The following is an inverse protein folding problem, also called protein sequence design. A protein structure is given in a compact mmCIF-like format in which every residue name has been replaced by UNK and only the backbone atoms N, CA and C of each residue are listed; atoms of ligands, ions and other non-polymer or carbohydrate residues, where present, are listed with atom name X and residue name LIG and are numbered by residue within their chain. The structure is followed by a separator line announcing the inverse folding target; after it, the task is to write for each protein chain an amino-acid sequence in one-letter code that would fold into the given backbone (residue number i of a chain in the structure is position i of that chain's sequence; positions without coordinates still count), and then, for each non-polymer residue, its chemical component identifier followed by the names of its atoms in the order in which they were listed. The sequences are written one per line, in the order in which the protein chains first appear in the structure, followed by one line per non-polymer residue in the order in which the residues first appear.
data_IF_489478808463
#
_entry.id   IF_489478808463
#
_cell.length_a   1.000
_cell.length_b   1.000
_cell.length_c   1.000
_cell.angle_alpha   90.00
_cell.angle_beta   90.00
_cell.angle_gamma   90.00
#
_symmetry.space_group_name_H-M   'P 1'
#
loop_
_entity.id
_entity.type
_entity.pdbx_description
1 polymer ?
#
# COMPACT_ATOMS: atom_id res chain seq x y z
N UNK A 1 41.83 -39.98 16.78
CA UNK A 1 42.06 -38.92 15.31
C UNK A 1 41.51 -39.35 14.63
N UNK A 2 41.05 -39.96 14.24
CA UNK A 2 40.00 -40.55 12.57
C UNK A 2 38.44 -39.95 13.41
N UNK A 3 37.84 -39.95 14.14
CA UNK A 3 36.68 -39.46 14.51
C UNK A 3 36.70 -38.34 14.79
N UNK A 4 37.55 -37.44 15.51
CA UNK A 4 37.60 -36.15 15.83
C UNK A 4 37.32 -35.13 14.40
N UNK A 5 38.04 -35.92 13.45
CA UNK A 5 38.41 -34.79 12.12
C UNK A 5 36.43 -35.13 11.23
N UNK A 6 35.94 -35.84 11.35
CA UNK A 6 34.56 -36.48 11.00
C UNK A 6 33.82 -35.25 11.47
N UNK A 7 33.13 -35.53 12.83
CA UNK A 7 32.35 -34.69 13.86
C UNK A 7 32.99 -33.22 13.45
N UNK A 8 34.04 -32.72 13.42
CA UNK A 8 34.78 -31.35 13.06
C UNK A 8 34.21 -31.31 11.95
N UNK A 9 34.10 -31.43 10.55
CA UNK A 9 33.44 -31.49 9.08
C UNK A 9 32.37 -31.66 9.42
N UNK A 10 31.27 -32.24 10.10
CA UNK A 10 29.67 -32.09 10.37
C UNK A 10 29.53 -31.11 11.34
N UNK A 11 30.20 -30.81 12.22
CA UNK A 11 29.84 -29.67 12.72
C UNK A 11 30.36 -28.02 12.15
N UNK A 12 31.00 -28.08 11.10
CA UNK A 12 31.28 -27.22 10.60
C UNK A 12 30.02 -27.29 8.97
N UNK A 13 29.78 -28.11 8.44
CA UNK A 13 28.54 -28.00 7.55
C UNK A 13 27.57 -27.92 8.07
N UNK A 14 27.35 -28.14 9.19
CA UNK A 14 25.73 -27.64 9.77
C UNK A 14 25.72 -26.12 10.34
N UNK A 15 27.23 -25.67 10.62
CA UNK A 15 27.09 -24.46 11.26
C UNK A 15 27.26 -23.55 9.70
N UNK A 16 27.42 -23.96 8.38
CA UNK A 16 27.43 -23.16 7.27
C UNK A 16 26.04 -22.98 6.89
N UNK A 17 25.69 -24.01 6.94
CA UNK A 17 23.61 -24.49 6.35
C UNK A 17 23.26 -23.07 7.52
N UNK A 18 23.24 -23.33 8.93
CA UNK A 18 22.55 -22.34 9.66
C UNK A 18 23.00 -20.99 9.16
N UNK A 19 24.71 -20.76 8.61
CA UNK A 19 24.61 -19.07 8.31
C UNK A 19 24.04 -19.02 6.87
N UNK A 20 23.84 -19.65 6.32
CA UNK A 20 23.14 -19.90 4.61
C UNK A 20 21.97 -19.22 4.76
N UNK A 21 21.13 -19.95 5.63
CA UNK A 21 19.62 -20.21 6.16
C UNK A 21 19.55 -18.48 6.49
N UNK A 22 20.33 -18.26 7.41
CA UNK A 22 20.25 -16.85 8.06
C UNK A 22 20.41 -15.32 7.03
N UNK A 23 20.84 -15.98 5.70
CA UNK A 23 20.69 -14.99 4.67
C UNK A 23 20.08 -14.85 3.79
N UNK A 24 18.79 -15.80 3.52
CA UNK A 24 17.84 -15.76 2.97
C UNK A 24 16.45 -15.02 4.23
N UNK A 25 17.03 -14.40 4.60
CA UNK A 25 15.52 -13.38 5.27
C UNK A 25 15.93 -12.71 4.49
N UNK A 26 14.91 -12.66 3.47
CA UNK A 26 14.00 -12.14 2.03
C UNK A 26 13.99 -10.75 3.31
N UNK A 27 14.47 -9.73 3.29
CA UNK A 27 13.66 -8.48 3.12
C UNK A 27 12.47 -8.26 2.30
N UNK A 28 11.69 -8.59 2.82
CA UNK A 28 9.79 -7.70 2.45
C UNK A 28 10.44 -6.60 2.46
N UNK A 29 10.99 -5.93 1.26
CA UNK A 29 11.02 -4.10 1.44
C UNK A 29 9.79 -3.88 1.56
N UNK A 30 9.21 -3.55 2.55
CA UNK A 30 8.06 -2.62 2.79
C UNK A 30 8.71 -1.17 1.61
N UNK A 31 7.55 -1.24 0.88
CA UNK A 31 7.65 -0.26 -0.37
C UNK A 31 7.65 0.98 0.66
N UNK A 32 8.69 1.47 0.78
CA UNK A 32 8.95 2.96 1.16
C UNK A 32 8.72 3.87 0.29
N UNK A 33 7.98 5.06 0.59
CA UNK A 33 7.86 6.69 -0.32
C UNK A 33 7.62 7.83 0.96
N UNK A 34 7.59 8.63 -0.03
CA UNK A 34 7.20 9.90 0.76
C UNK A 34 6.84 10.99 0.08
N UNK A 35 5.78 11.44 -0.09
CA UNK A 35 4.67 12.70 -0.75
C UNK A 35 4.24 13.41 -0.10
N UNK A 36 3.57 14.10 -0.75
CA UNK A 36 2.66 15.24 -0.21
C UNK A 36 1.20 15.14 -0.70
N UNK A 37 0.62 15.54 -0.15
CA UNK A 37 -0.83 15.39 -0.30
C UNK A 37 -1.74 16.65 -1.00
N UNK A 38 -2.40 16.81 -1.77
CA UNK A 38 -2.61 17.55 -2.51
C UNK A 38 -3.52 19.09 -1.35
N UNK A 39 -2.74 18.54 0.13
CA UNK A 39 -3.24 19.94 0.90
C UNK A 39 -1.91 20.53 1.14
N UNK A 40 -0.50 19.70 0.85
CA UNK A 40 0.70 19.91 1.40
C UNK A 40 1.18 19.23 2.75
N UNK A 41 0.47 18.43 3.00
CA UNK A 41 1.26 17.68 4.34
C UNK A 41 1.53 16.31 3.51
N UNK A 42 2.84 16.20 4.02
CA UNK A 42 4.21 15.10 4.00
C UNK A 42 3.69 14.18 4.73
N UNK A 43 3.33 12.59 3.81
CA UNK A 43 2.89 11.32 4.60
C UNK A 43 4.75 10.55 4.18
N UNK A 44 4.70 9.93 5.20
CA UNK A 44 6.28 8.70 4.85
C UNK A 44 6.01 7.39 5.31
N UNK A 45 5.48 6.48 4.31
CA UNK A 45 4.89 5.13 4.58
C UNK A 45 5.69 4.35 5.46
N UNK A 46 6.61 4.56 5.74
CA UNK A 46 7.71 3.89 7.27
C UNK A 46 6.95 4.38 8.30
N UNK A 47 6.00 5.28 8.58
CA UNK A 47 5.45 5.56 10.05
C UNK A 47 3.97 4.73 9.72
N UNK A 48 3.42 4.27 9.10
CA UNK A 48 2.58 3.17 8.89
C UNK A 48 2.63 1.55 8.70
N UNK A 49 4.13 1.25 9.29
CA UNK A 49 4.38 -0.28 9.28
C UNK A 49 3.64 -1.31 10.25
N UNK A 50 2.98 -0.71 11.45
CA UNK A 50 2.20 -0.97 12.27
C UNK A 50 0.88 -0.91 12.25
N UNK A 51 0.19 -0.38 11.14
CA UNK A 51 -1.21 -0.68 10.38
C UNK A 51 -1.56 -1.39 9.59
N UNK A 52 -2.67 -1.60 9.30
CA UNK A 52 -2.77 -2.06 8.04
C UNK A 52 -2.91 -0.85 7.19
N UNK A 53 -2.85 -0.81 5.77
CA UNK A 53 -2.25 0.60 4.95
C UNK A 53 -2.86 0.29 3.74
N UNK A 54 -3.97 0.84 3.28
CA UNK A 54 -4.35 0.32 1.68
C UNK A 54 -3.63 1.72 0.75
N UNK A 55 -3.23 1.43 -0.18
CA UNK A 55 -2.68 2.05 -1.08
C UNK A 55 -3.51 1.47 -2.64
N UNK A 56 -4.46 3.12 -2.63
CA UNK A 56 -5.34 2.32 -4.06
C UNK A 56 -4.38 3.65 -5.04
N UNK A 57 -4.25 2.81 -5.89
CA UNK A 57 -3.68 3.34 -6.86
C UNK A 57 -4.64 4.06 -8.18
N UNK A 58 -5.12 4.43 -8.99
CA UNK A 58 -6.21 5.16 -9.16
C UNK A 58 -5.47 6.19 -10.73
N UNK A 59 -6.21 6.84 -11.05
CA UNK A 59 -6.39 7.82 -12.06
C UNK A 59 -7.66 8.90 -11.83
N UNK A 60 -7.47 10.25 -12.37
CA UNK A 60 -8.69 10.85 -12.31
C UNK A 60 -9.48 10.63 -13.50
N UNK A 61 -9.19 10.04 -14.65
CA UNK A 61 -10.11 10.16 -15.78
C UNK A 61 -11.09 8.90 -15.64
N UNK A 62 -10.17 7.64 -14.68
CA UNK A 62 -10.52 6.12 -14.75
C UNK A 62 -12.14 6.15 -14.16
N UNK A 63 -13.28 5.64 -15.41
CA UNK A 63 -14.42 5.42 -14.40
C UNK A 63 -14.32 4.05 -13.66
N UNK A 64 -13.98 3.10 -14.02
CA UNK A 64 -13.93 1.93 -12.42
C UNK A 64 -12.95 2.41 -11.37
N UNK A 65 -12.12 3.52 -11.20
CA UNK A 65 -11.71 4.01 -10.05
C UNK A 65 -12.69 4.58 -9.54
N UNK A 66 -13.17 5.67 -10.57
CA UNK A 66 -14.77 6.37 -10.05
C UNK A 66 -15.92 5.82 -8.97
N UNK A 67 -16.02 4.51 -9.84
CA UNK A 67 -16.96 3.64 -9.61
C UNK A 67 -17.00 3.40 -8.26
N UNK A 68 -15.70 2.70 -7.70
CA UNK A 68 -14.67 2.16 -6.38
C UNK A 68 -14.68 3.16 -5.57
N UNK A 69 -14.33 3.95 -5.97
CA UNK A 69 -14.39 5.28 -4.76
C UNK A 69 -15.66 5.75 -4.33
N UNK A 70 -16.56 5.69 -5.16
CA UNK A 70 -18.18 6.24 -5.11
C UNK A 70 -18.68 5.50 -4.32
N UNK A 71 -18.20 3.90 -4.00
CA UNK A 71 -18.38 2.81 -3.69
C UNK A 71 -18.68 2.94 -1.74
N UNK A 72 -18.01 3.65 -1.41
CA UNK A 72 -18.11 4.01 0.11
C UNK A 72 -17.19 3.20 1.73
N UNK A 73 -17.16 2.26 0.70
CA UNK A 73 -16.11 1.27 1.32
C UNK A 73 -14.91 1.55 1.97
N UNK A 74 -13.80 2.33 1.23
CA UNK A 74 -12.76 2.92 1.82
C UNK A 74 -13.28 4.29 2.59
N UNK A 75 -14.24 4.95 3.15
CA UNK A 75 -14.90 5.93 3.90
C UNK A 75 -14.87 5.06 4.91
N UNK A 76 -15.73 3.99 4.96
CA UNK A 76 -16.22 3.43 6.03
C UNK A 76 -15.23 2.78 6.79
N UNK A 77 -14.28 2.03 6.17
CA UNK A 77 -13.17 1.57 6.75
C UNK A 77 -12.37 2.56 7.40
N UNK A 78 -12.14 3.70 6.57
CA UNK A 78 -11.16 5.04 7.34
C UNK A 78 -12.16 5.71 8.37
N UNK A 79 -13.00 5.64 8.43
CA UNK A 79 -13.38 6.62 9.47
C UNK A 79 -13.70 5.53 10.49
N UNK A 80 -14.24 4.13 10.78
CA UNK A 80 -14.36 3.18 11.89
C UNK A 80 -12.73 2.78 11.78
N UNK A 81 -11.78 2.60 11.60
CA UNK A 81 -10.48 2.02 11.96
C UNK A 81 -9.31 3.41 11.86
N UNK A 82 -9.58 3.85 10.94
CA UNK A 82 -8.59 5.30 10.72
C UNK A 82 -8.03 6.05 11.70
N UNK A 83 -7.80 7.29 11.86
CA UNK A 83 -6.76 8.21 12.75
C UNK A 83 -8.11 8.34 13.82
N UNK A 84 -9.41 9.01 13.27
CA UNK A 84 -10.07 9.16 14.24
C UNK A 84 -11.21 8.40 14.26
N UNK A 85 -10.96 7.04 14.88
CA UNK A 85 -11.62 5.41 14.78
C UNK A 85 -10.60 5.06 16.01
N UNK A 86 -10.05 3.93 15.57
CA UNK A 86 -9.28 2.78 16.49
C UNK A 86 -7.98 2.98 16.06
N UNK A 87 -7.51 3.73 15.03
CA UNK A 87 -5.80 3.93 14.87
C UNK A 87 -5.69 2.86 13.91
N UNK A 88 -5.63 1.78 13.76
CA UNK A 88 -5.58 0.56 13.07
C UNK A 88 -5.75 0.30 11.44
N UNK A 89 -5.66 1.32 10.96
CA UNK A 89 -6.06 1.16 9.50
C UNK A 89 -5.33 2.77 8.67
N UNK A 90 -4.88 2.92 7.89
CA UNK A 90 -4.89 3.70 6.67
C UNK A 90 -5.14 3.52 5.40
N UNK A 91 -5.81 4.51 4.56
CA UNK A 91 -6.04 4.67 3.42
C UNK A 91 -4.87 6.20 2.78
N UNK A 92 -4.25 5.78 1.48
CA UNK A 92 -4.16 6.50 0.76
C UNK A 92 -4.44 6.60 -0.64
N UNK A 93 -5.00 7.26 -1.42
CA UNK A 93 -5.83 7.55 -2.68
C UNK A 93 -4.57 8.21 -3.38
N UNK A 94 -4.62 7.43 -4.19
CA UNK A 94 -2.87 7.84 -5.34
C UNK A 94 -3.69 7.99 -6.64
N UNK A 95 -3.55 9.44 -7.35
CA UNK A 95 -4.15 9.49 -8.09
C UNK A 95 -2.40 9.36 -9.34
N UNK A 96 -1.80 7.84 -9.98
CA UNK A 96 -0.85 7.63 -10.88
C UNK A 96 -0.73 7.98 -12.05
N UNK A 97 -1.82 8.97 -12.31
CA UNK A 97 -1.36 9.90 -13.72
C UNK A 97 -0.28 11.22 -13.52
N UNK A 98 0.54 11.06 -14.81
CA UNK A 98 1.27 12.29 -14.02
C UNK A 98 1.32 13.30 -14.81
N UNK A 99 -0.79 13.43 -15.36
CA UNK A 99 -0.66 15.04 -15.53
C UNK A 99 -1.69 15.71 -14.36
N UNK A 100 -1.88 14.39 -13.58
CA UNK A 100 -2.96 14.82 -11.96
C UNK A 100 -2.36 16.44 -11.37
N UNK A 101 -3.82 16.91 -11.81
CA UNK A 101 -3.74 18.49 -10.95
C UNK A 101 -5.01 18.64 -10.12
N UNK A 102 -4.48 19.34 -8.84
CA UNK A 102 -5.78 19.98 -8.16
C UNK A 102 -7.56 20.35 -8.80
N UNK A 103 -7.30 20.75 -10.08
CA UNK A 103 -7.63 21.50 -10.88
C UNK A 103 -8.72 19.87 -11.14
N UNK A 104 -7.82 18.50 -11.57
CA UNK A 104 -8.65 17.24 -12.44
C UNK A 104 -9.03 16.45 -11.01
N UNK A 105 -8.78 16.73 -10.27
CA UNK A 105 -8.79 16.46 -8.76
C UNK A 105 -10.17 16.60 -8.26
N UNK A 106 -10.57 17.93 -8.32
CA UNK A 106 -11.59 18.89 -8.09
C UNK A 106 -12.66 18.69 -9.35
N UNK A 107 -13.23 17.96 -10.21
CA UNK A 107 -13.60 17.69 -11.25
C UNK A 107 -13.83 18.38 -12.39
N UNK A 108 -12.77 18.95 -12.55
CA UNK A 108 -12.77 19.45 -13.77
C UNK A 108 -13.05 18.91 -15.22
N UNK A 109 -12.64 19.57 -16.60
CA UNK A 109 -12.88 18.64 -17.68
C UNK A 109 -12.14 17.77 -18.04
N UNK A 110 -12.01 16.68 -18.00
CA UNK A 110 -10.78 15.39 -18.02
C UNK A 110 -10.95 15.02 -17.25
N UNK A 111 -11.50 15.14 -16.08
CA UNK A 111 -11.74 14.22 -14.91
C UNK A 111 -13.22 13.71 -15.21
N UNK A 112 -13.74 12.61 -13.99
CA UNK A 112 -14.92 11.56 -14.15
C UNK A 112 -15.54 12.04 -13.28
N UNK A 113 -14.84 12.73 -12.40
CA UNK A 113 -15.94 13.05 -11.05
C UNK A 113 -15.06 14.57 -9.92
N UNK A 114 -15.54 14.76 -9.04
CA UNK A 114 -14.62 15.02 -8.14
C UNK A 114 -14.42 14.54 -6.81
N UNK A 115 -13.29 14.10 -6.93
CA UNK A 115 -12.49 13.37 -5.82
C UNK A 115 -12.13 13.58 -4.41
N UNK A 116 -12.11 14.65 -4.50
CA UNK A 116 -12.03 15.37 -3.12
C UNK A 116 -13.12 15.70 -2.25
N UNK A 117 -14.48 15.89 -2.98
CA UNK A 117 -15.76 16.12 -1.74
C UNK A 117 -15.96 14.97 -1.35
N UNK A 118 -16.07 15.11 0.13
CA UNK A 118 -16.36 13.45 0.65
C UNK A 118 -15.59 12.50 1.08
N UNK A 119 -13.82 12.94 0.58
CA UNK A 119 -13.08 12.08 0.88
C UNK A 119 -12.15 12.29 2.11
N UNK A 120 -12.18 11.18 3.01
CA UNK A 120 -11.56 11.85 4.74
C UNK A 120 -10.26 11.77 4.56
N UNK A 121 -9.55 10.59 3.56
CA UNK A 121 -8.36 9.95 3.57
C UNK A 121 -7.23 11.26 2.82
N UNK A 122 -6.43 10.86 3.00
CA UNK A 122 -5.54 11.46 1.89
C UNK A 122 -5.29 11.53 0.25
N UNK A 123 -5.35 12.37 -0.66
CA UNK A 123 -5.29 12.17 -1.91
C UNK A 123 -3.86 12.96 -2.28
N UNK A 124 -2.79 11.93 -2.90
CA UNK A 124 -1.40 12.20 -3.61
C UNK A 124 -1.83 12.02 -5.01
N UNK A 125 -1.63 12.55 -5.18
CA UNK A 125 -1.51 13.28 -7.13
C UNK A 125 -1.14 14.79 -7.83
N UNK A 126 -1.57 15.56 -7.48
CA UNK A 126 -0.56 16.79 -7.90
C UNK A 126 0.34 17.01 -7.94
N UNK A 127 0.99 17.56 -8.83
CA UNK A 127 2.49 17.75 -9.32
C UNK A 127 3.43 16.64 -9.03
N UNK A 128 3.29 15.15 -9.87
CA UNK A 128 4.06 14.37 -10.02
C UNK A 128 4.17 13.31 -8.67
N UNK A 129 3.66 14.27 -7.59
CA UNK A 129 3.31 13.17 -6.40
C UNK A 129 2.93 11.73 -6.36
N UNK A 130 1.65 11.71 -7.16
CA UNK A 130 0.52 10.30 -7.48
C UNK A 130 1.45 9.35 -8.44
N UNK A 131 2.52 10.22 -9.13
CA UNK A 131 2.98 9.21 -10.36
C UNK A 131 4.39 8.94 -9.87
N UNK A 132 5.09 9.40 -8.94
CA UNK A 132 6.09 9.32 -8.28
C UNK A 132 5.70 7.96 -6.81
N UNK A 133 4.28 8.11 -6.57
CA UNK A 133 4.18 7.14 -5.60
C UNK A 133 4.02 5.85 -6.43
N UNK A 134 3.52 5.93 -7.52
CA UNK A 134 2.67 4.59 -7.97
C UNK A 134 3.86 4.14 -8.99
N UNK A 135 5.50 4.89 -9.30
CA UNK A 135 6.51 3.89 -9.88
C UNK A 135 7.00 3.08 -8.69
N UNK A 136 6.63 2.60 -7.44
CA UNK A 136 7.10 1.92 -6.56
C UNK A 136 6.59 1.18 -6.30
N UNK A 137 5.38 0.71 -7.08
CA UNK A 137 4.28 -0.55 -7.37
C UNK A 137 4.62 -0.75 -8.73
N UNK A 138 4.47 -2.43 -8.53
CA UNK A 138 4.36 -2.86 -10.49
C UNK A 138 3.05 -3.41 -10.02
N UNK A 139 1.93 -2.89 -11.39
CA UNK A 139 0.44 -3.08 -11.62
C UNK A 139 0.57 -2.70 -12.92
N UNK A 140 -0.87 -3.79 -13.33
CA UNK A 140 -1.12 -3.59 -14.73
C UNK A 140 -2.05 -2.46 -15.45
N UNK A 141 -2.72 -1.95 -14.72
CA UNK A 141 -3.42 -0.81 -14.76
C UNK A 141 -4.31 -0.25 -13.84
N UNK A 142 -5.43 1.14 -13.73
CA UNK A 142 -6.26 1.30 -12.59
C UNK A 142 -7.85 0.85 -13.01
N UNK A 143 -8.12 0.78 -11.39
CA UNK A 143 -7.84 0.90 -10.24
C UNK A 143 -6.72 -0.63 -9.99
N UNK A 144 -5.89 -0.20 -9.09
CA UNK A 144 -4.75 -1.47 -8.37
C UNK A 144 -5.09 -0.81 -6.94
N UNK A 145 -5.67 -1.90 -6.02
CA UNK A 145 -5.52 -1.83 -4.60
C UNK A 145 -4.32 -3.03 -4.13
N UNK A 146 -3.29 -1.97 -2.93
CA UNK A 146 -2.28 -2.99 -2.67
C UNK A 146 -2.78 -2.90 -0.88
N UNK A 147 -2.80 -3.52 -0.10
CA UNK A 147 -3.04 -3.46 1.19
C UNK A 147 -1.39 -3.93 2.03
N UNK A 148 -1.02 -3.10 2.25
CA UNK A 148 0.11 -3.37 3.50
C UNK A 148 0.04 -3.19 4.98
N UNK A 149 0.90 -4.91 5.19
CA UNK A 149 0.61 -5.75 6.87
C UNK A 149 1.54 -5.26 7.16
N UNK A 150 2.03 -4.42 8.25
CA UNK A 150 3.07 -4.96 9.16
C UNK A 150 4.24 -3.79 8.27
N UNK A 151 5.54 -5.28 8.03
CA UNK A 151 6.49 -5.03 7.16
C UNK A 151 6.11 -5.72 5.53
N UNK A 152 5.12 -6.34 5.23
CA UNK A 152 4.90 -6.92 4.36
C UNK A 152 3.54 -6.22 3.43
N UNK A 153 3.58 -6.65 2.46
CA UNK A 153 2.37 -6.01 0.93
C UNK A 153 2.15 -7.37 0.70
N UNK A 154 0.68 -7.45 1.24
CA UNK A 154 -0.11 -8.13 0.15
C UNK A 154 -0.10 -8.22 -1.18
N UNK A 155 -0.51 -9.43 -1.63
CA UNK A 155 -0.79 -9.48 -3.40
C UNK A 155 -1.83 -8.65 -3.57
N UNK A 156 -2.03 -7.48 -4.72
CA UNK A 156 -3.14 -7.01 -5.38
C UNK A 156 -4.43 -7.71 -5.12
N UNK A 157 -5.25 -6.82 -3.76
CA UNK A 157 -6.50 -7.12 -3.53
C UNK A 157 -7.60 -7.38 -4.78
N UNK A 158 -8.14 -8.75 -5.19
CA UNK A 158 -8.89 -9.13 -6.08
C UNK A 158 -10.06 -7.89 -5.76
N UNK A 159 -10.92 -6.82 -6.59
CA UNK A 159 -11.81 -6.14 -6.40
C UNK A 159 -13.10 -6.07 -6.56
N UNK A 160 -13.43 -7.54 -6.22
CA UNK A 160 -14.25 -7.94 -6.74
C UNK A 160 -15.84 -8.28 -6.08
N UNK A 161 -15.69 -8.07 -4.13
CA UNK A 161 -16.19 -8.16 -3.38
C UNK A 161 -15.87 -7.49 -1.90
N UNK A 162 -17.12 -6.48 -1.46
CA UNK A 162 -16.42 -6.07 -0.58
C UNK A 162 -16.27 -6.73 0.99
N UNK A 163 -16.59 -7.81 1.51
CA UNK A 163 -16.74 -8.95 2.14
C UNK A 163 -15.44 -9.49 2.31
N UNK A 164 -14.48 -9.68 0.90
CA UNK A 164 -12.96 -10.34 0.78
C UNK A 164 -12.07 -8.89 1.29
N UNK A 165 -12.40 -7.77 1.07
CA UNK A 165 -11.34 -6.80 1.03
C UNK A 165 -11.49 -6.43 2.57
N UNK A 166 -12.84 -6.95 3.39
CA UNK A 166 -12.89 -6.55 4.67
C UNK A 166 -11.93 -7.48 5.40
N UNK A 167 -12.34 -8.58 5.37
CA UNK A 167 -11.63 -9.86 5.93
C UNK A 167 -10.00 -9.86 5.69
N UNK A 168 -9.35 -9.19 4.53
CA UNK A 168 -8.14 -9.37 4.47
C UNK A 168 -7.37 -7.91 5.32
N UNK A 169 -8.56 -6.52 5.65
CA UNK A 169 -8.36 -5.97 6.12
C UNK A 169 -7.89 -6.36 7.88
N UNK A 170 -9.27 -7.14 7.90
CA UNK A 170 -8.43 -7.38 9.36
C UNK A 170 -8.22 -8.71 9.68
N UNK A 171 -7.23 -9.30 8.83
CA UNK A 171 -6.47 -10.20 9.14
C UNK A 171 -5.30 -10.06 8.96
N UNK A 172 -5.12 -8.51 8.27
CA UNK A 172 -3.81 -7.52 8.33
C UNK A 172 -3.35 -7.05 9.68
N UNK A 173 -4.61 -6.70 10.70
CA UNK A 173 -4.20 -5.92 11.94
C UNK A 173 -3.96 -7.09 12.98
N UNK A 174 -3.99 -8.11 12.78
CA UNK A 174 -3.42 -9.22 14.00
C UNK A 174 -2.13 -9.72 13.60
#
# INVERSE_FOLDING_TARGET
MKYENEIFKILCAISLTMILSLIFINKCSAQSWTANDMNNVSYDMSNYTNKATLVDISAHWCGPCWAWHTGGVMEELYHDFGPDGTDEFMVFFIDGDAASSVSLLNGASGSVGNWVTGTPYPLIGPNGEGASVASNYTFGGYPTLFLHCGTGIAPEIQRNEKWVFWNDVLNCSQ
#
